data_IF_346999105199
#
_entry.id   IF_346999105199
#
_cell.length_a   1.000
_cell.length_b   1.000
_cell.length_c   1.000
_cell.angle_alpha   90.00
_cell.angle_beta   90.00
_cell.angle_gamma   90.00
#
_symmetry.space_group_name_H-M   'P 1'
#
loop_
_entity.id
_entity.type
_entity.pdbx_description
1 polymer ?
#
# COMPACT_ATOMS: atom_id res chain seq x y z
N UNK A 1 -11.13 -1.79 -7.09
CA UNK A 1 -10.52 -1.74 -5.79
C UNK A 1 -9.13 -0.54 -5.66
N UNK A 2 -9.24 -0.59 -4.24
CA UNK A 2 -8.21 0.77 -3.82
C UNK A 2 -7.27 0.20 -3.01
N UNK A 3 -6.09 0.17 -3.57
CA UNK A 3 -5.20 -0.26 -2.72
C UNK A 3 -4.54 0.48 -1.50
N UNK A 4 -4.22 0.07 -0.33
CA UNK A 4 -3.80 0.25 0.80
C UNK A 4 -2.36 0.09 1.15
N UNK A 5 -1.29 1.06 1.58
CA UNK A 5 0.24 1.15 1.90
C UNK A 5 0.24 0.52 3.51
N UNK A 6 1.01 -0.12 4.07
CA UNK A 6 0.89 -0.35 5.35
C UNK A 6 1.12 0.99 6.21
N UNK A 7 1.47 2.55 5.90
CA UNK A 7 1.73 3.44 6.86
C UNK A 7 -0.03 4.29 7.55
N UNK A 8 -0.86 4.29 6.08
CA UNK A 8 -2.50 4.02 7.26
C UNK A 8 -2.63 3.01 7.98
N UNK A 9 -2.14 1.94 7.99
CA UNK A 9 -2.52 0.27 8.58
C UNK A 9 -2.08 0.54 10.18
N UNK A 10 -1.02 1.00 9.94
CA UNK A 10 0.16 1.08 11.08
C UNK A 10 -0.39 2.31 12.26
N UNK A 11 -0.82 3.44 11.64
CA UNK A 11 -1.06 4.45 12.35
C UNK A 11 -2.81 3.96 13.35
N UNK A 12 -3.28 3.25 12.26
CA UNK A 12 -4.74 2.91 12.83
C UNK A 12 -4.51 1.38 14.00
N UNK A 13 -3.20 0.59 13.43
CA UNK A 13 -3.24 -0.33 14.63
C UNK A 13 -2.65 -0.19 15.60
N UNK A 14 -2.01 0.81 15.64
CA UNK A 14 -1.02 1.22 16.69
C UNK A 14 -1.89 2.48 17.94
N UNK A 15 -2.65 3.04 17.33
CA UNK A 15 -3.42 3.96 17.57
C UNK A 15 -2.81 5.76 17.50
N UNK A 16 -2.00 5.41 16.46
CA UNK A 16 -1.63 6.99 16.19
C UNK A 16 -2.07 8.20 16.21
N UNK A 17 -1.86 9.18 16.44
CA UNK A 17 -2.62 10.38 16.43
C UNK A 17 -2.97 10.99 15.51
N UNK A 18 -2.84 10.43 14.00
CA UNK A 18 -3.40 10.38 12.76
C UNK A 18 -4.46 9.30 12.65
N UNK A 19 -4.37 8.08 13.37
CA UNK A 19 -5.10 6.96 12.79
C UNK A 19 -6.51 7.17 12.66
N UNK A 20 -7.29 8.04 13.52
CA UNK A 20 -8.73 8.31 13.41
C UNK A 20 -9.10 8.64 11.91
N UNK A 21 -8.21 9.49 11.43
CA UNK A 21 -8.23 9.90 10.21
C UNK A 21 -8.18 9.05 9.16
N UNK A 22 -7.09 8.20 9.28
CA UNK A 22 -7.29 7.46 8.39
C UNK A 22 -8.24 5.97 7.81
N UNK A 23 -8.51 5.99 9.64
CA UNK A 23 -9.72 4.89 9.10
C UNK A 23 -11.17 5.43 8.76
N UNK A 24 -11.52 6.56 9.12
CA UNK A 24 -12.80 7.34 8.33
C UNK A 24 -12.04 7.33 7.01
N UNK A 25 -11.09 8.16 6.23
CA UNK A 25 -10.63 8.04 4.77
C UNK A 25 -10.98 6.92 4.19
N UNK A 26 -10.53 5.19 4.92
CA UNK A 26 -10.63 4.09 4.39
C UNK A 26 -11.87 3.82 4.57
N UNK A 27 -12.79 3.58 5.62
CA UNK A 27 -14.47 3.49 5.26
C UNK A 27 -15.23 4.30 4.85
N UNK A 28 -14.92 5.31 4.21
CA UNK A 28 -15.21 6.17 3.46
C UNK A 28 -15.68 5.51 1.64
N UNK A 29 -13.51 5.27 1.47
CA UNK A 29 -13.14 4.62 -0.15
C UNK A 29 -13.61 3.22 0.19
N UNK A 30 -14.17 2.42 1.17
CA UNK A 30 -14.91 0.85 1.41
C UNK A 30 -15.95 1.55 0.59
N UNK A 31 -16.53 2.32 1.33
CA UNK A 31 -18.30 2.25 0.51
C UNK A 31 -18.81 1.98 -0.97
N UNK A 32 -17.54 2.59 -2.14
CA UNK A 32 -17.80 2.08 -2.65
C UNK A 32 -16.81 1.37 -3.84
N UNK A 33 -16.01 1.07 -3.09
CA UNK A 33 -14.94 0.38 -3.91
C UNK A 33 -14.00 -0.93 -2.81
N UNK A 34 -13.90 -1.71 -3.04
CA UNK A 34 -13.37 -2.94 -2.33
C UNK A 34 -11.83 -2.06 -2.06
N UNK A 35 -11.16 -2.51 -0.72
CA UNK A 35 -9.47 -2.24 -0.34
C UNK A 35 -9.22 -3.67 -0.44
N UNK A 36 -8.02 -3.25 -0.61
CA UNK A 36 -7.14 -4.55 -0.63
C UNK A 36 -5.43 -4.29 -0.52
N UNK A 37 -4.65 -4.84 -0.19
CA UNK A 37 -3.15 -4.87 -0.04
C UNK A 37 -2.70 -5.85 -0.24
N UNK A 38 -1.39 -5.90 -0.97
CA UNK A 38 -0.44 -6.88 -1.10
C UNK A 38 0.17 -7.32 -0.26
N UNK A 39 1.17 -8.57 -0.27
CA UNK A 39 1.71 -9.15 0.64
C UNK A 39 2.79 -8.50 1.01
N UNK A 40 3.10 -7.70 0.30
CA UNK A 40 4.65 -7.28 0.82
C UNK A 40 3.31 -6.04 2.32
N UNK A 41 2.61 -5.15 1.99
CA UNK A 41 1.81 -4.35 2.49
C UNK A 41 1.47 -5.26 4.42
N UNK A 42 0.70 -6.86 4.31
CA UNK A 42 0.32 -7.78 4.87
C UNK A 42 1.61 -7.95 5.75
N UNK A 43 3.01 -8.22 4.94
CA UNK A 43 4.48 -8.83 5.68
C UNK A 43 4.76 -7.28 6.51
N UNK A 44 4.78 -6.48 6.42
CA UNK A 44 4.94 -5.03 7.05
C UNK A 44 4.07 -4.68 8.01
N UNK A 45 2.55 -5.16 7.96
CA UNK A 45 1.75 -4.74 9.31
C UNK A 45 1.38 -6.11 10.33
N UNK A 46 2.44 -7.49 9.95
CA UNK A 46 2.49 -8.46 10.25
C UNK A 46 3.07 -8.12 11.80
N UNK A 47 4.35 -7.32 12.19
CA UNK A 47 5.08 -7.78 13.42
C UNK A 47 3.86 -6.57 14.22
N UNK A 48 2.64 -6.23 14.37
CA UNK A 48 2.15 -5.92 15.19
C UNK A 48 1.04 -6.91 15.71
N UNK A 49 1.06 -7.86 15.28
CA UNK A 49 0.27 -9.05 15.93
C UNK A 49 0.93 -9.89 16.44
N UNK A 50 0.60 -10.48 17.29
CA UNK A 50 0.88 -12.01 17.65
C UNK A 50 0.51 -13.28 16.57
N UNK A 51 -0.47 -13.87 16.26
CA UNK A 51 -1.16 -14.26 15.34
C UNK A 51 -1.58 -14.14 13.90
N UNK A 52 -1.31 -15.28 13.22
CA UNK A 52 -1.96 -15.14 11.39
C UNK A 52 -3.18 -14.50 11.60
N UNK A 53 -3.97 -15.34 13.02
CA UNK A 53 -5.69 -15.33 12.93
C UNK A 53 -5.99 -13.67 13.47
N UNK A 54 -5.45 -13.40 14.43
CA UNK A 54 -5.66 -11.59 14.77
C UNK A 54 -5.32 -10.43 13.81
N UNK A 55 -4.44 -10.96 12.88
CA UNK A 55 -3.66 -10.28 11.49
C UNK A 55 -4.69 -9.88 10.87
N UNK A 56 -5.56 -11.08 10.52
CA UNK A 56 -6.52 -11.70 9.83
C UNK A 56 -8.36 -10.95 10.19
N UNK A 57 -8.20 -11.07 11.39
CA UNK A 57 -9.34 -10.35 11.76
C UNK A 57 -9.44 -8.61 11.74
N UNK A 58 -8.36 -8.12 11.87
CA UNK A 58 -7.78 -6.70 12.63
C UNK A 58 -7.98 -6.41 10.85
N UNK A 59 -7.66 -6.79 10.04
CA UNK A 59 -8.16 -6.51 8.63
C UNK A 59 -9.12 -6.31 7.74
N UNK A 60 -9.96 -7.54 8.16
CA UNK A 60 -11.26 -7.80 8.15
C UNK A 60 -12.35 -6.98 8.45
N UNK A 61 -11.82 -6.18 9.59
CA UNK A 61 -12.78 -5.64 10.42
C UNK A 61 -12.48 -3.73 9.24
N UNK A 62 -11.24 -3.68 8.60
CA UNK A 62 -11.36 -2.58 8.09
C UNK A 62 -11.94 -2.80 6.52
N UNK A 63 -11.80 -4.29 6.44
CA UNK A 63 -12.26 -4.32 4.95
C UNK A 63 -11.20 -4.29 3.95
N UNK A 64 -10.35 -4.50 4.36
CA UNK A 64 -8.85 -4.97 3.54
C UNK A 64 -8.35 -6.24 3.28
N UNK A 65 -8.63 -6.68 1.86
CA UNK A 65 -8.72 -8.06 1.27
C UNK A 65 -6.82 -8.40 1.10
N UNK A 66 -6.85 -9.60 1.18
CA UNK A 66 -5.22 -9.96 0.80
C UNK A 66 -5.34 -9.81 -0.93
N UNK A 67 -4.35 -9.66 -1.71
CA UNK A 67 -3.98 -9.32 -2.99
C UNK A 67 -2.58 -9.52 -3.41
N UNK A 68 -2.51 -10.38 -3.51
CA UNK A 68 -0.94 -11.12 -3.74
C UNK A 68 -0.54 -10.53 -4.84
N UNK A 69 0.81 -10.52 -4.96
CA UNK A 69 1.59 -9.77 -6.28
C UNK A 69 1.88 -10.98 -7.24
N UNK A 70 1.70 -10.51 -8.55
CA UNK A 70 1.86 -11.52 -9.70
C UNK A 70 3.17 -11.45 -10.65
N UNK A 71 3.15 -12.38 -11.82
CA UNK A 71 4.63 -12.17 -12.19
C UNK A 71 4.30 -10.65 -13.04
N UNK A 72 2.90 -10.65 -13.66
CA UNK A 72 3.07 -9.16 -14.32
C UNK A 72 3.64 -7.60 -13.44
N UNK A 73 2.85 -7.73 -12.01
CA UNK A 73 3.38 -6.89 -11.28
C UNK A 73 4.71 -6.62 -11.04
N UNK A 74 5.34 -8.19 -10.70
CA UNK A 74 6.42 -8.31 -10.62
C UNK A 74 7.54 -7.19 -11.56
N UNK A 75 7.17 -7.53 -12.62
CA UNK A 75 7.61 -7.23 -13.85
C UNK A 75 7.84 -6.05 -14.01
N UNK A 76 6.10 -5.08 -13.94
CA UNK A 76 6.17 -3.78 -13.26
C UNK A 76 6.78 -3.20 -12.49
N UNK A 77 7.30 -3.60 -11.18
CA UNK A 77 7.70 -3.06 -10.67
C UNK A 77 9.19 -3.31 -10.84
N UNK A 78 9.97 -3.89 -11.55
CA UNK A 78 10.81 -4.20 -11.75
C UNK A 78 11.66 -2.84 -13.23
N UNK A 79 10.49 -2.34 -14.02
CA UNK A 79 10.57 -1.38 -14.68
C UNK A 79 10.53 -0.21 -14.30
N UNK A 80 9.85 -0.21 -13.33
CA UNK A 80 9.95 0.84 -12.60
C UNK A 80 10.92 1.48 -11.63
N UNK A 81 11.77 0.76 -11.27
CA UNK A 81 12.55 0.44 -10.48
C UNK A 81 13.93 0.91 -11.36
N UNK A 82 14.04 0.28 -12.76
CA UNK A 82 15.25 0.47 -13.44
C UNK A 82 14.77 2.17 -14.08
N UNK A 83 13.88 2.37 -14.44
CA UNK A 83 13.53 3.91 -14.45
C UNK A 83 14.02 4.61 -13.68
N UNK A 84 13.66 4.40 -12.43
CA UNK A 84 14.01 5.20 -10.79
C UNK A 84 15.47 5.41 -11.02
N UNK A 85 16.02 4.03 -11.59
CA UNK A 85 18.04 4.08 -11.38
C UNK A 85 18.22 5.20 -12.48
N UNK A 86 17.52 4.95 -14.15
CA UNK A 86 18.22 5.97 -14.81
C UNK A 86 17.84 7.51 -14.63
N UNK A 87 17.04 7.58 -13.80
CA UNK A 87 16.95 8.78 -13.42
C UNK A 87 17.71 9.94 -12.09
N UNK A 88 18.85 8.79 -11.82
CA UNK A 88 20.00 9.16 -10.93
C UNK A 88 19.14 8.88 -9.30
N UNK A 89 18.14 7.89 -9.50
CA UNK A 89 17.72 7.37 -7.98
C UNK A 89 19.35 6.45 -7.16
N UNK A 90 19.16 6.78 -6.12
CA UNK A 90 20.18 6.94 -5.54
C UNK A 90 20.01 5.04 -4.63
N UNK A 91 18.66 4.47 -4.61
CA UNK A 91 18.75 3.39 -3.68
C UNK A 91 19.43 2.33 -5.15
N UNK A 92 20.44 1.21 -4.73
CA UNK A 92 21.10 0.27 -5.18
C UNK A 92 19.94 -0.51 -5.51
N UNK A 93 19.47 -1.35 -4.77
CA UNK A 93 18.42 -2.38 -4.81
C UNK A 93 17.00 -2.01 -4.86
N UNK A 94 15.94 -2.67 -4.98
CA UNK A 94 14.77 -3.14 -4.93
C UNK A 94 14.35 -2.66 -3.60
N UNK A 95 13.56 -1.40 -3.75
CA UNK A 95 12.57 -1.89 -2.40
C UNK A 95 11.19 -1.72 -2.63
N UNK A 96 10.45 -2.22 -1.15
CA UNK A 96 9.22 -2.69 -1.22
C UNK A 96 7.87 -1.23 -1.59
N UNK A 97 8.42 -0.35 -1.32
CA UNK A 97 8.12 0.78 -2.51
C UNK A 97 7.60 0.54 -3.86
N UNK A 98 8.39 0.08 -4.85
CA UNK A 98 8.28 -0.11 -6.22
C UNK A 98 7.06 -1.34 -6.53
N UNK A 99 7.41 -2.25 -5.05
CA UNK A 99 5.74 -3.11 -5.37
C UNK A 99 4.55 -3.00 -4.94
N UNK A 100 4.37 -2.13 -4.13
CA UNK A 100 3.17 -1.37 -3.40
C UNK A 100 2.55 -0.70 -4.60
N UNK A 101 3.65 0.20 -5.31
CA UNK A 101 3.26 0.93 -6.34
C UNK A 101 2.76 -0.19 -7.49
N UNK A 102 3.48 -0.88 -7.88
CA UNK A 102 3.32 -1.56 -9.58
C UNK A 102 2.10 -2.55 -9.08
N UNK A 103 1.68 -2.85 -7.69
CA UNK A 103 0.37 -3.72 -7.06
C UNK A 103 -0.63 -2.72 -7.31
N UNK A 104 -0.22 -1.47 -7.30
CA UNK A 104 -1.87 -0.57 -7.19
C UNK A 104 -1.87 0.23 -8.50
N UNK A 105 -1.03 0.07 -9.47
CA UNK A 105 -0.83 0.59 -11.05
C UNK A 105 -1.79 -0.71 -11.47
N UNK A 106 -1.58 -1.83 -11.22
CA UNK A 106 -1.88 -3.07 -12.37
C UNK A 106 -3.69 -3.42 -11.99
N UNK A 107 -3.67 -3.54 -10.37
CA UNK A 107 -4.61 -3.86 -10.18
C UNK A 107 -5.64 -3.00 -9.65
N UNK A 108 -5.45 -2.07 -9.36
CA UNK A 108 -6.54 -0.76 -8.53
C UNK A 108 -6.70 0.34 -9.15
N UNK A 109 -7.55 1.38 -8.59
CA UNK A 109 -7.42 2.49 -8.64
C UNK A 109 -6.59 4.06 -8.50
N UNK A 110 -5.85 3.30 -7.44
CA UNK A 110 -5.06 4.01 -6.67
C UNK A 110 -4.63 3.39 -5.34
N UNK A 111 -3.87 4.56 -4.93
CA UNK A 111 -3.21 4.14 -3.17
C UNK A 111 -3.57 5.03 -2.40
N UNK A 112 -4.09 4.17 -1.27
CA UNK A 112 -4.01 5.36 0.11
C UNK A 112 -2.54 5.30 0.82
N UNK A 113 -2.00 6.21 1.27
CA UNK A 113 -0.88 6.23 1.39
C UNK A 113 -0.15 7.31 2.06
N UNK A 114 0.41 7.23 3.19
CA UNK A 114 0.98 8.55 4.06
C UNK A 114 2.14 9.30 3.26
N UNK A 115 3.11 8.38 2.63
CA UNK A 115 4.39 9.01 2.04
C UNK A 115 4.02 9.05 0.24
N UNK A 116 3.17 10.29 0.32
CA UNK A 116 2.89 10.44 -1.20
C UNK A 116 3.82 11.33 -1.87
N UNK A 117 4.89 12.15 -1.09
CA UNK A 117 5.91 12.82 -1.94
C UNK A 117 6.79 11.62 -2.60
N UNK A 118 7.01 11.12 -2.02
CA UNK A 118 8.23 9.81 -3.01
C UNK A 118 7.14 9.03 -3.73
N UNK A 119 5.52 8.66 -3.88
CA UNK A 119 5.31 8.17 -4.61
C UNK A 119 4.64 9.03 -5.69
N UNK A 120 4.41 10.47 -5.41
CA UNK A 120 4.14 11.28 -6.79
C UNK A 120 5.01 11.64 -7.60
N UNK A 121 6.66 11.41 -6.91
CA UNK A 121 7.65 11.77 -7.44
C UNK A 121 8.03 10.93 -8.48
N UNK A 122 7.78 9.47 -8.04
CA UNK A 122 8.17 8.19 -8.93
C UNK A 122 7.26 7.91 -9.87
N UNK A 123 5.66 7.81 -9.20
CA UNK A 123 4.82 7.06 -9.70
C UNK A 123 4.18 8.11 -10.05
N UNK A 124 4.22 9.06 -10.93
CA UNK A 124 2.92 10.41 -11.44
C UNK A 124 2.14 9.54 -12.16
N UNK A 125 1.19 8.32 -12.59
CA UNK A 125 0.60 8.06 -13.02
C UNK A 125 -0.74 7.25 -11.72
N UNK A 126 0.27 7.33 -10.77
CA UNK A 126 -0.31 6.59 -9.93
C UNK A 126 -0.84 7.94 -8.64
N UNK A 127 -2.59 7.59 -8.47
CA UNK A 127 -3.62 8.35 -7.61
C UNK A 127 -3.28 7.73 -6.35
N UNK A 128 -3.49 9.24 -5.96
CA UNK A 128 -2.79 8.97 -4.29
C UNK A 128 -4.72 9.64 -3.37
N UNK A 129 -4.53 8.54 -2.49
CA UNK A 129 -6.10 9.21 -1.72
C UNK A 129 -5.13 9.45 -0.25
N UNK A 130 -5.70 10.48 0.39
CA UNK A 130 -5.29 11.19 1.62
C UNK A 130 -6.44 11.80 2.08
N UNK A 131 -6.13 11.48 3.35
CA UNK A 131 -7.27 12.27 4.59
C UNK A 131 -7.25 14.02 4.53
#
# INVERSE_FOLDING_TARGET
MIAVDSSPLIAIFKGERNGAKWLDLLLRLRSENPLAACDIVWSEVAPLFDTVHALRSSMSEIGVHFSPLNETVCFTAGRLFASYRKRGGSRPRMVPDFMIAAHALEHTRGLATADDDFMRAHFPRLKIFQP
#
